data_IF_864092973630
#
_entry.id   IF_864092973630
#
_cell.length_a   1.000
_cell.length_b   1.000
_cell.length_c   1.000
_cell.angle_alpha   90.00
_cell.angle_beta   90.00
_cell.angle_gamma   90.00
#
_symmetry.space_group_name_H-M   'P 1'
#
loop_
_entity.id
_entity.type
_entity.pdbx_description
1 polymer ?
#
# COMPACT_ATOMS: atom_id res chain seq x y z
N UNK A 1 -2.84 4.37 8.36
CA UNK A 1 -1.60 3.48 7.91
C UNK A 1 -0.54 3.38 8.62
N UNK A 2 0.07 2.46 8.36
CA UNK A 2 1.90 1.98 9.03
C UNK A 2 2.31 1.22 8.01
N UNK A 3 3.77 1.33 7.98
CA UNK A 3 4.55 0.27 7.37
C UNK A 3 3.90 -1.35 7.76
N UNK A 4 3.79 -1.90 6.99
CA UNK A 4 3.52 -3.68 7.23
C UNK A 4 2.22 -3.85 6.62
N UNK A 5 1.15 -2.69 6.94
CA UNK A 5 -0.26 -2.51 6.49
C UNK A 5 -0.74 -3.00 5.03
N UNK A 6 -1.29 -4.19 4.68
CA UNK A 6 -2.10 -4.43 3.44
C UNK A 6 -3.09 -3.62 3.10
N UNK A 7 -2.60 -2.98 2.14
CA UNK A 7 -3.97 -2.34 1.37
C UNK A 7 -3.95 -2.60 0.05
N UNK A 8 -5.51 -1.87 -0.46
CA UNK A 8 -5.95 -2.06 -2.04
C UNK A 8 -6.07 -0.74 -2.12
N UNK A 9 -5.48 -0.33 -3.89
CA UNK A 9 -6.05 1.13 -3.83
C UNK A 9 -7.38 0.78 -4.39
N UNK A 10 -8.21 1.34 -3.90
CA UNK A 10 -10.01 2.43 -4.42
C UNK A 10 -9.50 2.39 -6.25
N UNK A 11 -8.87 3.37 -6.40
CA UNK A 11 -9.28 4.23 -7.71
C UNK A 11 -8.78 2.63 -8.81
N UNK A 12 -7.69 1.92 -8.20
CA UNK A 12 -7.39 0.74 -8.91
C UNK A 12 -7.34 -0.58 -8.39
N UNK A 13 -8.72 -1.20 -8.06
CA UNK A 13 -8.73 -2.27 -7.22
C UNK A 13 -7.80 -3.61 -8.31
N UNK A 14 -7.67 -3.51 -9.23
CA UNK A 14 -6.97 -4.29 -10.43
C UNK A 14 -5.66 -4.96 -10.00
N UNK A 15 -5.06 -3.81 -9.21
CA UNK A 15 -3.61 -3.73 -8.71
C UNK A 15 -3.70 -5.06 -7.61
N UNK A 16 -4.77 -5.54 -7.00
CA UNK A 16 -4.86 -6.70 -5.99
C UNK A 16 -4.79 -5.43 -4.44
N UNK A 17 -4.38 -6.71 -3.98
CA UNK A 17 -3.33 -6.05 -2.56
C UNK A 17 -2.02 -6.11 -2.30
N UNK A 18 -1.83 -5.19 -1.92
CA UNK A 18 -0.18 -4.52 -1.62
C UNK A 18 -0.08 -4.26 -0.39
N UNK A 19 1.38 -4.29 0.25
CA UNK A 19 1.49 -3.81 1.41
C UNK A 19 2.71 -2.40 1.41
N UNK A 20 2.51 -1.87 2.72
CA UNK A 20 3.18 -0.49 2.66
C UNK A 20 4.29 -0.80 3.04
N UNK A 21 5.31 -0.44 2.12
CA UNK A 21 7.36 -0.68 2.73
C UNK A 21 8.06 0.43 3.10
N UNK A 22 7.39 1.71 2.56
CA UNK A 22 7.99 3.05 2.82
C UNK A 22 6.20 4.11 3.34
N UNK A 23 6.44 5.00 4.04
CA UNK A 23 5.98 6.22 4.18
C UNK A 23 6.95 7.65 4.50
N UNK A 24 6.79 8.23 3.04
CA UNK A 24 7.36 9.08 3.18
C UNK A 24 6.97 10.55 3.35
N UNK A 25 6.57 11.20 4.20
CA UNK A 25 5.46 12.31 4.76
C UNK A 25 6.54 13.85 4.03
N UNK A 26 7.95 13.95 4.09
CA UNK A 26 8.50 14.85 3.21
C UNK A 26 8.01 15.02 1.56
N UNK A 27 8.11 13.63 1.27
CA UNK A 27 7.76 13.35 -0.40
C UNK A 27 6.07 13.71 -0.53
N UNK A 28 4.94 13.49 0.52
CA UNK A 28 4.16 13.16 0.59
C UNK A 28 3.23 12.02 0.11
N UNK A 29 4.02 10.61 -0.24
CA UNK A 29 4.46 9.34 -0.94
C UNK A 29 4.35 8.02 0.03
N UNK A 30 3.83 7.13 -0.21
CA UNK A 30 3.45 5.48 0.09
C UNK A 30 4.07 4.86 -0.57
N UNK A 31 4.86 4.32 -0.51
CA UNK A 31 5.76 3.41 -1.33
C UNK A 31 4.67 2.02 -0.99
N UNK A 32 4.33 1.04 -1.98
CA UNK A 32 3.40 -0.09 -1.28
C UNK A 32 4.22 -1.22 -2.57
N UNK A 33 4.07 -2.04 -2.15
CA UNK A 33 4.40 -3.67 -2.82
C UNK A 33 3.06 -4.67 -3.05
N UNK A 34 2.91 -4.14 -4.43
CA UNK A 34 2.27 -5.30 -5.02
C UNK A 34 2.63 -6.74 -5.40
N UNK A 35 2.18 -7.84 -5.33
CA UNK A 35 2.62 -9.09 -5.53
C UNK A 35 0.91 -9.79 -6.39
N UNK A 36 1.59 -9.26 -7.87
CA UNK A 36 0.94 -9.87 -9.23
C UNK A 36 1.29 -11.13 -9.66
N UNK A 37 0.57 -12.19 -9.55
CA UNK A 37 1.09 -13.41 -10.32
C UNK A 37 2.67 -13.98 -10.30
N UNK A 38 3.06 -14.01 -8.72
CA UNK A 38 4.31 -14.07 -8.42
C UNK A 38 5.29 -12.92 -8.36
N UNK A 39 5.11 -11.99 -9.43
CA UNK A 39 6.27 -11.06 -9.57
C UNK A 39 6.06 -9.89 -8.75
N UNK A 40 6.84 -9.32 -7.93
CA UNK A 40 6.54 -8.46 -6.77
C UNK A 40 7.00 -7.13 -7.60
N UNK A 41 5.26 -6.08 -8.00
CA UNK A 41 5.70 -4.87 -8.21
C UNK A 41 5.94 -3.58 -7.07
N UNK A 42 6.80 -2.96 -7.27
CA UNK A 42 6.77 -2.03 -6.04
C UNK A 42 6.59 -0.60 -6.52
N UNK A 43 5.37 0.02 -6.13
CA UNK A 43 4.88 1.30 -6.97
C UNK A 43 4.74 2.42 -5.51
N UNK A 44 5.47 3.75 -6.25
CA UNK A 44 5.10 4.41 -4.98
C UNK A 44 3.57 5.45 -5.73
N UNK A 45 2.88 5.93 -4.68
CA UNK A 45 1.44 6.50 -4.66
C UNK A 45 1.45 7.67 -3.94
N UNK A 46 0.88 8.64 -4.12
CA UNK A 46 0.88 10.01 -3.26
C UNK A 46 0.00 8.98 -1.59
N UNK A 47 0.38 10.35 -0.98
CA UNK A 47 -0.10 9.76 -0.12
C UNK A 47 -1.94 10.13 0.29
N UNK A 48 -2.41 10.87 -0.39
CA UNK A 48 -3.34 10.52 -0.73
C UNK A 48 -4.33 10.27 -1.80
N UNK A 49 -3.19 9.40 -2.01
CA UNK A 49 -3.93 7.84 -3.10
C UNK A 49 -4.63 7.74 -2.31
N UNK A 50 -6.26 7.09 -2.68
CA UNK A 50 -7.52 6.45 -1.89
C UNK A 50 -6.30 4.81 -1.50
N UNK A 51 -5.74 4.60 -0.45
CA UNK A 51 -5.53 3.67 -0.41
C UNK A 51 -6.33 3.07 0.99
N UNK A 52 -7.16 2.10 0.73
CA UNK A 52 -7.72 1.69 2.02
C UNK A 52 -6.98 0.39 2.99
N UNK A 53 -7.08 0.44 3.87
CA UNK A 53 -6.31 -0.46 4.45
C UNK A 53 -6.89 -1.90 4.68
N UNK A 54 -6.84 -2.89 4.08
CA UNK A 54 -7.99 -4.19 4.31
C UNK A 54 -7.81 -4.69 5.62
N UNK A 55 -6.02 -4.81 5.86
CA UNK A 55 -6.01 -5.96 7.35
C UNK A 55 -5.36 -4.81 8.27
N UNK A 56 -5.36 -3.89 9.22
CA UNK A 56 -5.18 -3.46 10.53
C UNK A 56 -4.34 -4.71 11.56
N UNK A 57 -3.53 -4.83 11.46
CA UNK A 57 -2.74 -5.53 12.64
C UNK A 57 -3.53 -5.45 13.76
N UNK A 58 -3.60 -6.34 14.50
CA UNK A 58 -4.14 -6.14 15.70
C UNK A 58 -3.04 -6.01 16.71
N UNK A 59 -3.02 -4.93 17.18
CA UNK A 59 -1.78 -4.29 18.04
C UNK A 59 -2.35 -5.34 19.21
N UNK A 60 -1.33 -6.27 19.11
CA UNK A 60 -1.41 -6.96 20.45
C UNK A 60 -0.07 -7.25 21.22
#
# INVERSE_FOLDING_TARGET
MKVGDQVRNIFDPSKGIGTITEISPQKKHITVKWKKHGKKATHSVWWHADLEVIEKEKQN
#
